data_IF_377837629798
#
_entry.id   IF_377837629798
#
_cell.length_a   1.000
_cell.length_b   1.000
_cell.length_c   1.000
_cell.angle_alpha   90.00
_cell.angle_beta   90.00
_cell.angle_gamma   90.00
#
_symmetry.space_group_name_H-M   'P 1'
#
loop_
_entity.id
_entity.type
_entity.pdbx_description
1 polymer ?
#
# COMPACT_ATOMS: atom_id res chain seq x y z
N UNK A 1 4.81 -22.86 18.25
CA UNK A 1 5.70 -22.39 16.70
C UNK A 1 7.16 -23.20 16.98
N UNK A 2 7.15 -23.46 15.59
CA UNK A 2 8.76 -24.73 15.70
C UNK A 2 9.89 -23.83 14.98
N UNK A 3 10.79 -23.92 15.20
CA UNK A 3 11.90 -23.06 15.20
C UNK A 3 12.03 -22.87 13.95
N UNK A 4 11.89 -24.06 12.98
CA UNK A 4 11.92 -24.03 11.65
C UNK A 4 10.78 -22.98 10.76
N UNK A 5 9.32 -22.90 11.02
CA UNK A 5 9.06 -21.43 11.32
C UNK A 5 9.78 -20.11 11.27
N UNK A 6 10.09 -20.34 12.33
CA UNK A 6 10.87 -18.85 12.54
C UNK A 6 12.12 -18.62 11.69
N UNK A 7 12.59 -19.53 11.49
CA UNK A 7 13.49 -19.37 10.27
C UNK A 7 13.26 -19.13 8.94
N UNK A 8 11.78 -19.54 8.73
CA UNK A 8 11.14 -19.46 7.16
C UNK A 8 10.77 -17.43 7.38
N UNK A 9 10.15 -17.49 8.48
CA UNK A 9 9.65 -16.12 8.32
C UNK A 9 11.35 -15.29 8.24
N UNK A 10 12.16 -15.32 9.17
CA UNK A 10 13.46 -14.40 9.36
C UNK A 10 14.04 -14.42 7.64
N UNK A 11 13.80 -15.24 6.98
CA UNK A 11 14.66 -15.66 5.72
C UNK A 11 13.69 -14.78 4.54
N UNK A 12 12.38 -15.10 4.80
CA UNK A 12 11.39 -14.60 4.17
C UNK A 12 11.86 -12.89 4.21
N UNK A 13 11.72 -12.55 5.57
CA UNK A 13 12.13 -10.71 6.08
C UNK A 13 13.49 -10.23 4.77
N UNK A 14 14.11 -10.98 5.15
CA UNK A 14 15.74 -10.57 4.68
C UNK A 14 15.59 -10.37 3.26
N UNK A 15 14.56 -11.56 2.26
CA UNK A 15 14.89 -11.66 0.48
C UNK A 15 13.95 -10.28 0.32
N UNK A 16 12.26 -10.58 1.32
CA UNK A 16 12.06 -9.09 1.03
C UNK A 16 12.55 -7.46 0.81
N UNK A 17 13.26 -7.54 1.94
CA UNK A 17 14.18 -6.41 2.14
C UNK A 17 15.27 -6.18 1.18
N UNK A 18 15.61 -7.33 0.70
CA UNK A 18 16.70 -7.23 -0.41
C UNK A 18 16.38 -6.42 -1.90
N UNK A 19 14.79 -7.49 -2.27
CA UNK A 19 14.01 -7.49 -3.32
C UNK A 19 13.86 -5.61 -3.55
N UNK A 20 13.11 -5.23 -1.90
CA UNK A 20 12.82 -3.52 -2.14
C UNK A 20 13.83 -3.14 -2.46
N UNK A 21 15.47 -3.22 -1.50
CA UNK A 21 16.45 -2.40 -2.08
C UNK A 21 16.58 -2.21 -3.67
N UNK A 22 16.77 -3.44 -4.07
CA UNK A 22 16.78 -4.17 -5.98
C UNK A 22 15.54 -3.04 -6.50
N UNK A 23 14.73 -3.42 -6.75
CA UNK A 23 13.53 -2.98 -7.19
C UNK A 23 13.53 -0.90 -7.05
N UNK A 24 13.97 -0.44 -5.49
CA UNK A 24 13.94 0.63 -5.23
C UNK A 24 15.48 1.64 -6.06
N UNK A 25 16.13 0.71 -6.59
CA UNK A 25 17.63 1.15 -6.48
C UNK A 25 17.38 1.17 -8.11
N UNK A 26 16.91 0.21 -8.67
CA UNK A 26 16.69 -0.04 -10.63
C UNK A 26 15.40 1.43 -10.90
N UNK A 27 14.69 2.07 -10.12
CA UNK A 27 13.52 2.75 -10.59
C UNK A 27 14.13 4.01 -10.20
N UNK A 28 15.03 4.45 -9.13
CA UNK A 28 16.37 5.46 -9.57
C UNK A 28 16.80 5.23 -10.28
N UNK A 29 17.52 4.70 -10.96
CA UNK A 29 18.33 4.71 -12.16
C UNK A 29 17.10 5.02 -13.38
N UNK A 30 16.05 4.20 -13.22
CA UNK A 30 15.57 4.55 -15.02
C UNK A 30 14.93 6.40 -14.49
N UNK A 31 14.59 6.68 -13.23
CA UNK A 31 14.22 7.81 -13.68
C UNK A 31 14.85 8.82 -13.74
N UNK A 32 16.39 8.61 -12.99
CA UNK A 32 17.34 9.57 -13.96
C UNK A 32 17.60 9.32 -14.83
N UNK A 33 17.42 8.55 -16.02
CA UNK A 33 17.64 8.24 -17.26
C UNK A 33 16.49 8.51 -18.38
N UNK A 34 15.20 9.18 -17.50
CA UNK A 34 14.04 9.46 -18.66
C UNK A 34 13.82 10.81 -18.81
N UNK A 35 15.02 11.29 -18.77
CA UNK A 35 14.85 13.14 -18.74
C UNK A 35 14.28 13.75 -17.69
N UNK A 36 14.61 14.36 -16.86
CA UNK A 36 14.29 15.13 -16.23
C UNK A 36 13.82 16.30 -17.06
N UNK A 37 12.27 16.67 -16.72
CA UNK A 37 11.70 17.42 -17.41
C UNK A 37 12.15 18.49 -16.35
N UNK A 38 12.75 19.58 -16.23
CA UNK A 38 12.90 20.84 -15.38
C UNK A 38 12.09 21.82 -16.54
N UNK A 39 10.92 21.72 -15.95
CA UNK A 39 9.83 22.94 -16.25
C UNK A 39 9.82 23.91 -15.16
N UNK A 40 10.40 24.97 -16.18
CA UNK A 40 11.53 26.43 -15.08
C UNK A 40 9.57 27.03 -14.64
N UNK A 41 9.46 26.36 -13.54
CA UNK A 41 8.42 26.79 -12.32
C UNK A 41 9.07 27.19 -11.36
N UNK A 42 9.66 28.63 -11.32
CA UNK A 42 10.18 29.18 -10.46
C UNK A 42 9.21 28.80 -8.52
N UNK A 43 9.91 27.75 -8.23
CA UNK A 43 8.82 27.47 -6.73
C UNK A 43 9.97 27.62 -5.82
N UNK A 44 9.71 28.46 -5.43
CA UNK A 44 10.90 28.68 -4.01
C UNK A 44 10.86 27.33 -3.18
N UNK A 45 12.47 26.51 -3.32
CA UNK A 45 12.65 25.58 -2.82
C UNK A 45 14.39 26.17 -2.43
N UNK A 46 14.15 25.37 -0.88
CA UNK A 46 15.95 25.33 -0.41
C UNK A 46 17.31 24.30 -0.56
N UNK A 47 16.68 23.82 -1.68
CA UNK A 47 17.31 22.77 -2.83
C UNK A 47 16.75 23.24 -4.06
N UNK A 48 17.55 23.22 -4.97
CA UNK A 48 17.40 22.74 -6.67
C UNK A 48 17.28 21.55 -7.45
N UNK A 49 17.17 20.39 -6.24
CA UNK A 49 16.45 19.03 -7.09
C UNK A 49 15.75 18.54 -6.62
N UNK A 50 14.89 18.27 -7.54
CA UNK A 50 13.87 17.54 -8.07
C UNK A 50 13.63 16.21 -7.23
N UNK A 51 13.16 15.65 -6.54
CA UNK A 51 13.01 14.31 -6.42
C UNK A 51 12.29 13.62 -6.83
N UNK A 52 12.31 12.32 -7.39
CA UNK A 52 11.37 12.00 -8.38
C UNK A 52 9.90 11.04 -7.18
N UNK A 53 9.26 11.52 -7.99
CA UNK A 53 7.62 11.39 -7.15
C UNK A 53 7.25 9.54 -7.50
N UNK A 54 8.59 8.42 -7.71
CA UNK A 54 8.35 7.00 -8.29
C UNK A 54 8.44 5.96 -6.66
N UNK A 55 8.50 6.31 -5.51
CA UNK A 55 9.12 5.62 -4.50
C UNK A 55 7.60 4.90 -3.99
N UNK A 56 6.03 5.75 -4.46
CA UNK A 56 5.06 4.83 -3.80
C UNK A 56 4.95 3.36 -4.68
N UNK A 57 4.98 3.79 -6.06
CA UNK A 57 4.84 2.73 -7.11
C UNK A 57 5.78 1.53 -6.27
N UNK A 58 7.17 1.49 -6.52
CA UNK A 58 7.76 0.98 -6.08
C UNK A 58 7.41 0.07 -4.82
N UNK A 59 7.21 0.16 -3.48
CA UNK A 59 6.36 -0.08 -2.44
C UNK A 59 5.54 -0.61 -2.67
N UNK A 60 4.77 -0.61 -3.94
CA UNK A 60 3.20 -1.05 -3.88
C UNK A 60 3.31 -2.46 -4.67
N UNK A 61 4.57 -2.37 -5.80
CA UNK A 61 5.06 -3.61 -6.32
C UNK A 61 5.74 -4.92 -5.39
N UNK A 62 6.66 -4.14 -4.18
CA UNK A 62 7.23 -5.17 -2.96
C UNK A 62 6.09 -5.80 -2.21
N UNK A 63 5.02 -4.80 -1.93
CA UNK A 63 3.30 -5.18 -1.25
C UNK A 63 3.12 -5.97 -1.80
N UNK A 64 2.82 -6.18 -3.30
CA UNK A 64 2.47 -7.31 -4.25
C UNK A 64 2.74 -8.56 -4.36
N UNK A 65 4.45 -8.25 -4.46
CA UNK A 65 5.21 -9.41 -4.53
C UNK A 65 5.14 -9.99 -3.17
N UNK A 66 5.43 -9.47 -2.01
CA UNK A 66 5.45 -10.09 -0.57
C UNK A 66 4.22 -11.34 -0.59
N UNK A 67 2.76 -10.94 -0.79
CA UNK A 67 1.69 -11.09 -0.91
C UNK A 67 1.94 -12.34 -1.77
N UNK A 68 2.60 -12.62 -2.93
CA UNK A 68 2.17 -13.68 -3.90
C UNK A 68 3.10 -14.43 -3.03
N UNK A 69 4.76 -14.07 -2.70
CA UNK A 69 5.68 -14.90 -2.30
C UNK A 69 5.42 -15.72 -0.99
N UNK A 70 4.72 -15.02 -0.26
CA UNK A 70 3.92 -15.84 1.13
C UNK A 70 3.25 -16.76 0.48
N UNK A 71 2.04 -16.69 -0.22
CA UNK A 71 1.80 -17.73 -0.60
C UNK A 71 2.25 -19.13 -1.15
N UNK A 72 3.47 -18.96 -2.24
CA UNK A 72 4.59 -19.33 -2.66
C UNK A 72 4.75 -20.46 -1.62
N UNK A 73 5.51 -19.76 -0.70
CA UNK A 73 6.34 -20.43 0.81
C UNK A 73 5.71 -21.12 1.82
N UNK A 74 4.50 -20.77 2.23
CA UNK A 74 4.02 -21.05 3.33
C UNK A 74 2.67 -22.04 2.68
N UNK A 75 2.78 -23.19 2.81
CA UNK A 75 1.85 -24.51 1.98
C UNK A 75 0.47 -24.82 2.81
N UNK A 76 0.32 -23.84 3.81
CA UNK A 76 -1.07 -23.46 3.93
C UNK A 76 -2.46 -23.28 3.62
N UNK A 77 -1.91 -22.81 2.76
CA UNK A 77 -2.81 -21.22 1.78
C UNK A 77 -4.46 -21.46 1.56
N UNK A 78 -5.09 -22.58 2.58
CA UNK A 78 -6.56 -22.40 2.44
C UNK A 78 -6.91 -21.45 2.68
N UNK A 79 -6.00 -20.45 3.97
CA UNK A 79 -6.70 -19.27 4.61
C UNK A 79 -5.94 -18.07 4.11
N UNK A 80 -5.70 -17.95 2.95
CA UNK A 80 -4.74 -16.93 1.98
C UNK A 80 -6.13 -15.99 1.45
N UNK A 81 -7.56 -16.73 1.25
CA UNK A 81 -8.40 -16.39 0.24
C UNK A 81 -9.68 -15.93 1.37
N UNK A 82 -9.40 -15.99 2.50
CA UNK A 82 -10.24 -15.37 3.54
C UNK A 82 -10.62 -13.85 2.93
N UNK A 83 -11.87 -13.44 3.14
CA UNK A 83 -12.71 -12.38 3.00
C UNK A 83 -11.68 -11.31 3.74
N UNK A 84 -11.89 -11.35 5.05
CA UNK A 84 -11.06 -10.47 5.89
C UNK A 84 -9.60 -9.96 5.18
N UNK A 85 -8.30 -11.04 4.10
CA UNK A 85 -7.81 -10.76 3.92
C UNK A 85 -7.67 -10.11 2.04
N UNK A 86 -8.60 -10.56 1.93
CA UNK A 86 -9.01 -9.92 0.40
C UNK A 86 -9.93 -8.72 0.71
N UNK A 87 -10.44 -8.11 1.27
CA UNK A 87 -10.67 -7.10 2.05
C UNK A 87 -9.73 -5.94 2.34
N UNK A 88 -9.09 -6.29 2.80
CA UNK A 88 -7.36 -5.16 3.14
C UNK A 88 -6.71 -5.25 1.61
N UNK A 89 -6.35 -6.60 0.95
CA UNK A 89 -5.58 -6.20 -0.12
C UNK A 89 -6.78 -5.27 -1.10
N UNK A 90 -8.07 -5.47 -1.46
CA UNK A 90 -8.55 -4.69 -2.69
C UNK A 90 -8.95 -3.15 -1.69
N UNK A 91 -9.06 -2.71 -0.43
CA UNK A 91 -8.86 -1.23 0.10
C UNK A 91 -7.44 -0.53 -0.09
N UNK A 92 -6.48 -1.57 0.10
CA UNK A 92 -4.83 -1.00 0.00
C UNK A 92 -4.64 -1.01 -1.47
N UNK A 93 -5.12 -1.55 -2.52
CA UNK A 93 -5.02 -1.16 -3.63
C UNK A 93 -6.35 -0.14 -4.54
N UNK A 94 -6.95 0.03 -3.85
CA UNK A 94 -7.86 1.62 -3.95
C UNK A 94 -7.39 2.78 -3.47
N UNK A 95 -6.58 2.34 -2.10
CA UNK A 95 -6.24 3.82 -1.39
C UNK A 95 -4.71 3.80 -2.22
N UNK A 96 -3.68 2.55 -2.65
CA UNK A 96 -2.81 3.34 -3.76
C UNK A 96 -3.04 3.97 -4.76
N UNK A 97 -4.16 3.26 -5.70
CA UNK A 97 -4.28 3.84 -6.74
C UNK A 97 -4.54 5.22 -7.15
N UNK A 98 -6.01 5.79 -5.81
CA UNK A 98 -6.04 6.99 -5.24
C UNK A 98 -5.22 8.03 -5.35
N UNK A 99 -4.09 7.33 -4.42
CA UNK A 99 -2.71 8.22 -4.23
C UNK A 99 -1.86 8.15 -5.33
N UNK A 100 -1.77 7.72 -6.29
CA UNK A 100 -1.33 7.65 -7.68
C UNK A 100 -1.73 8.42 -8.61
N UNK A 101 -3.43 8.35 -8.24
CA UNK A 101 -4.36 9.45 -9.21
C UNK A 101 -4.14 10.50 -8.58
N UNK A 102 -4.11 10.94 -7.35
CA UNK A 102 -4.05 12.58 -6.89
C UNK A 102 -2.76 13.12 -7.07
N UNK A 103 -1.46 12.36 -6.83
CA UNK A 103 -0.10 12.92 -7.30
C UNK A 103 -0.03 12.76 -8.67
N UNK A 104 -0.81 12.33 -9.83
CA UNK A 104 -0.63 12.62 -11.24
C UNK A 104 -1.47 13.50 -11.93
N UNK A 105 -2.81 14.08 -10.64
CA UNK A 105 -3.69 14.92 -11.76
C UNK A 105 -4.02 15.94 -10.64
N UNK A 106 -3.69 16.32 -9.29
CA UNK A 106 -4.29 17.46 -8.70
C UNK A 106 -5.78 16.90 -8.37
N UNK A 107 -5.91 16.10 -7.78
CA UNK A 107 -7.33 15.37 -7.76
C UNK A 107 -8.46 16.48 -6.88
N UNK A 108 -9.79 16.18 -7.12
CA UNK A 108 -10.19 16.83 -6.44
C UNK A 108 -10.82 16.38 -4.59
N UNK A 109 -10.64 16.93 -3.65
CA UNK A 109 -11.29 16.85 -2.30
C UNK A 109 -11.78 15.95 -2.18
N UNK A 110 -13.11 16.22 -2.88
CA UNK A 110 -14.61 15.21 -3.14
C UNK A 110 -14.42 13.99 -3.06
N UNK A 111 -13.30 13.66 -4.19
CA UNK A 111 -13.07 12.37 -4.65
C UNK A 111 -12.35 11.21 -3.84
N UNK A 112 -11.11 12.23 -3.67
CA UNK A 112 -10.26 11.61 -2.30
C UNK A 112 -11.67 10.95 -1.29
N UNK A 113 -11.76 11.71 -0.48
CA UNK A 113 -12.76 11.89 0.72
C UNK A 113 -13.92 10.14 0.29
N UNK A 114 -14.33 10.54 -1.00
CA UNK A 114 -15.40 9.37 -1.58
C UNK A 114 -14.77 7.81 -1.04
N UNK A 115 -13.38 8.12 -2.49
CA UNK A 115 -12.66 6.95 -1.97
C UNK A 115 -12.22 6.50 -0.93
N UNK A 116 -11.95 6.83 -0.06
CA UNK A 116 -11.24 6.73 1.80
C UNK A 116 -12.97 5.87 2.43
N UNK A 117 -13.99 6.95 2.20
CA UNK A 117 -15.04 6.27 2.92
C UNK A 117 -15.37 4.98 2.09
N UNK A 118 -14.91 4.59 1.28
CA UNK A 118 -15.22 3.80 0.09
C UNK A 118 -14.55 2.29 0.28
N UNK A 119 -13.06 2.83 0.73
CA UNK A 119 -12.13 2.05 1.78
C UNK A 119 -12.68 1.56 2.49
N UNK A 120 -13.26 2.14 3.90
CA UNK A 120 -14.14 1.89 4.90
C UNK A 120 -14.74 1.15 4.60
N UNK A 121 -15.91 1.56 3.88
CA UNK A 121 -16.55 0.33 3.60
C UNK A 121 -16.67 -1.11 3.45
N UNK A 122 -15.48 -1.24 2.09
CA UNK A 122 -15.03 -2.45 1.81
C UNK A 122 -13.95 -3.43 3.08
N UNK A 123 -13.64 -2.66 3.66
CA UNK A 123 -13.13 -3.20 5.14
C UNK A 123 -14.44 -3.85 6.01
N UNK A 124 -14.94 -2.38 6.12
CA UNK A 124 -16.90 -3.42 6.88
C UNK A 124 -17.23 -4.21 6.50
N UNK A 125 -17.74 -4.41 5.27
CA UNK A 125 -18.14 -5.45 4.19
C UNK A 125 -17.13 -6.89 4.51
N UNK A 126 -16.40 -6.62 4.49
CA UNK A 126 -15.45 -7.81 4.58
C UNK A 126 -14.62 -8.24 6.44
N UNK A 127 -15.52 -7.99 7.26
CA UNK A 127 -15.67 -8.03 8.56
C UNK A 127 -14.08 -7.31 9.46
N UNK A 128 -13.84 -6.96 8.72
CA UNK A 128 -12.42 -5.91 9.13
C UNK A 128 -12.61 -4.64 9.80
N UNK A 129 -13.17 -4.60 11.10
CA UNK A 129 -13.68 -2.94 11.22
C UNK A 129 -13.44 -3.39 12.94
N UNK A 130 -13.01 -2.45 13.59
CA UNK A 130 -12.81 -1.93 14.98
C UNK A 130 -13.99 -2.51 15.92
N UNK A 131 -14.16 -3.43 16.78
CA UNK A 131 -15.07 -3.92 17.72
C UNK A 131 -14.20 -3.20 19.06
N UNK A 132 -15.15 -2.28 19.32
CA UNK A 132 -14.70 -1.52 21.25
C UNK A 132 -16.17 -1.56 21.39
N UNK A 133 -16.93 -1.32 20.76
CA UNK A 133 -18.38 -1.08 21.69
C UNK A 133 -19.72 -2.82 20.63
N UNK A 134 -20.35 -2.57 21.66
CA UNK A 134 -21.48 -3.51 21.78
C UNK A 134 -22.53 -3.28 20.48
N UNK A 135 -22.22 -1.82 20.40
CA UNK A 135 -23.11 -1.61 18.97
C UNK A 135 -22.38 -1.57 17.29
N UNK A 136 -22.99 -2.12 16.75
CA UNK A 136 -22.39 -2.38 15.39
C UNK A 136 -22.24 -1.41 14.72
N UNK A 137 -23.40 -0.28 15.14
CA UNK A 137 -23.39 0.88 14.03
C UNK A 137 -22.21 1.54 14.87
N UNK A 138 -21.89 1.73 15.96
CA UNK A 138 -20.69 3.00 16.58
C UNK A 138 -19.67 1.90 16.47
N UNK A 139 -19.11 0.88 16.27
CA UNK A 139 -18.07 0.24 15.72
C UNK A 139 -18.13 0.60 14.11
N UNK A 140 -18.90 0.45 13.38
CA UNK A 140 -18.72 1.02 11.82
C UNK A 140 -18.31 2.04 11.83
N UNK A 141 -19.07 3.28 12.56
CA UNK A 141 -18.85 4.48 12.36
C UNK A 141 -17.41 5.29 12.87
N UNK A 142 -16.67 4.56 13.77
CA UNK A 142 -15.55 4.43 14.21
C UNK A 142 -14.44 4.02 13.34
N UNK A 143 -14.31 3.01 12.72
CA UNK A 143 -13.88 2.43 11.38
C UNK A 143 -13.78 3.42 10.42
N UNK A 144 -14.85 3.94 9.70
CA UNK A 144 -15.05 4.87 8.67
C UNK A 144 -14.28 6.29 8.78
N UNK A 145 -14.40 6.32 10.28
CA UNK A 145 -13.43 7.92 10.50
C UNK A 145 -12.12 7.38 10.97
N UNK A 146 -11.56 6.26 11.33
CA UNK A 146 -10.04 5.94 11.61
C UNK A 146 -9.47 5.90 9.92
N UNK A 147 -10.48 5.35 9.09
CA UNK A 147 -9.62 4.69 7.67
C UNK A 147 -9.40 6.16 7.12
N UNK A 148 -10.00 7.25 6.82
CA UNK A 148 -10.34 8.43 6.47
C UNK A 148 -9.38 9.37 6.97
#
# INVERSE_FOLDING_TARGET
>A
MSLIKIIEFIVFFIVCSAFSILINSLFLKFTKTLGIRNNGETVIRWSSESKPAIGGISFYIIFLLSIIGYSFIFENSIYFLNLNFLGVIIASTIGFLLGLFDDAYDTKPLIKLFAQILCGVILIFTNVYIRIFDSEILNYLITIIWVV
#
